data_IF_247918880861
#
_entry.id   IF_247918880861
#
_cell.length_a   1.000
_cell.length_b   1.000
_cell.length_c   1.000
_cell.angle_alpha   90.00
_cell.angle_beta   90.00
_cell.angle_gamma   90.00
#
_symmetry.space_group_name_H-M   'P 1'
#
loop_
_entity.id
_entity.type
_entity.pdbx_description
1 polymer ?
#
# COMPACT_ATOMS: atom_id res chain seq x y z
N UNK A 1 -5.44 17.84 -2.10
CA UNK A 1 -4.10 17.96 -2.47
C UNK A 1 -3.59 18.43 -3.45
N UNK A 2 -3.06 19.25 -3.87
CA UNK A 2 -2.60 19.28 -5.40
C UNK A 2 -1.20 20.78 -5.03
N UNK A 3 -0.04 19.70 -4.68
CA UNK A 3 1.43 21.04 -4.20
C UNK A 3 2.40 19.41 -3.74
N UNK A 4 3.67 20.52 -3.83
CA UNK A 4 4.87 20.15 -3.45
C UNK A 4 4.87 18.69 -2.42
N UNK A 5 3.70 18.67 -1.50
CA UNK A 5 4.09 17.96 -0.29
C UNK A 5 2.61 17.13 -0.31
N UNK A 6 2.58 16.70 -1.59
CA UNK A 6 1.18 15.21 -1.42
C UNK A 6 1.38 13.79 -0.35
N UNK A 7 2.32 13.56 0.07
CA UNK A 7 2.88 12.71 1.07
C UNK A 7 2.52 12.96 2.55
N UNK A 8 3.45 13.82 2.52
CA UNK A 8 3.12 14.88 4.09
C UNK A 8 1.69 14.91 4.24
N UNK A 9 1.03 15.61 3.27
CA UNK A 9 -0.29 16.01 3.89
C UNK A 9 -1.52 14.52 4.14
N UNK A 10 -1.03 13.29 3.38
CA UNK A 10 -1.83 12.59 3.60
C UNK A 10 -1.43 11.90 5.09
N UNK A 11 0.24 11.61 5.11
CA UNK A 11 0.67 10.72 6.17
C UNK A 11 -0.17 12.14 7.79
N UNK A 12 -0.18 13.39 7.29
CA UNK A 12 -0.92 14.39 8.48
C UNK A 12 -2.26 13.77 8.88
N UNK A 13 -3.08 13.60 7.54
CA UNK A 13 -4.28 13.05 7.81
C UNK A 13 -4.59 11.82 8.49
N UNK A 14 -3.47 11.07 8.47
CA UNK A 14 -3.75 9.27 9.01
C UNK A 14 -3.08 9.61 10.46
N UNK A 15 -2.32 10.53 10.68
CA UNK A 15 -1.91 10.35 11.95
C UNK A 15 -3.28 10.76 12.74
N UNK A 16 -3.36 11.96 12.11
CA UNK A 16 -5.04 12.95 13.28
C UNK A 16 -6.17 11.84 13.56
N UNK A 17 -5.81 10.83 12.97
CA UNK A 17 -7.27 9.81 12.98
C UNK A 17 -6.97 8.92 13.99
N UNK A 18 -5.75 8.48 14.35
CA UNK A 18 -5.30 7.84 15.25
C UNK A 18 -4.45 8.24 16.22
N UNK A 19 -4.83 9.23 17.12
CA UNK A 19 -4.24 10.04 17.78
C UNK A 19 -4.68 9.40 19.28
N UNK A 20 -3.67 8.71 20.13
CA UNK A 20 -4.07 8.77 21.46
C UNK A 20 -3.85 7.19 22.36
N UNK A 21 -3.40 6.30 20.54
CA UNK A 21 -3.04 5.29 21.53
C UNK A 21 -1.86 4.19 20.83
N UNK A 22 -1.36 3.83 21.22
CA UNK A 22 -0.67 3.03 19.98
C UNK A 22 -0.88 2.08 19.03
N UNK A 23 -0.44 2.13 17.80
CA UNK A 23 -1.33 1.80 16.37
C UNK A 23 -0.29 0.95 15.78
N UNK A 24 -0.58 0.01 14.61
CA UNK A 24 0.00 -0.28 13.75
C UNK A 24 -0.34 0.18 12.54
N UNK A 25 0.43 0.79 11.65
CA UNK A 25 0.03 1.32 9.92
C UNK A 25 -0.20 -0.21 9.22
N UNK A 26 -0.95 -0.94 8.83
CA UNK A 26 -0.86 -1.65 7.71
C UNK A 26 -1.27 -0.88 6.22
N UNK A 27 -0.36 -1.34 5.56
CA UNK A 27 0.13 -0.75 4.66
C UNK A 27 -0.19 -1.38 3.32
N UNK A 28 -1.21 -1.42 2.49
CA UNK A 28 -2.27 -2.36 0.93
C UNK A 28 -0.99 -1.71 0.28
N UNK A 29 -0.99 -2.71 -0.80
CA UNK A 29 -0.53 -2.30 -2.37
C UNK A 29 0.41 -1.04 -2.43
N UNK A 30 0.10 -0.06 -3.30
CA UNK A 30 0.80 1.17 -3.27
C UNK A 30 0.83 2.00 -2.38
N UNK A 31 -0.07 1.40 -0.83
CA UNK A 31 0.27 2.38 0.58
C UNK A 31 1.42 1.87 0.96
N UNK A 32 2.07 1.11 0.67
CA UNK A 32 3.20 1.14 1.09
C UNK A 32 4.55 2.17 1.11
N UNK A 33 4.57 2.69 -0.05
CA UNK A 33 5.35 4.15 0.03
C UNK A 33 5.03 5.52 0.65
N UNK A 34 3.40 5.37 1.32
CA UNK A 34 3.52 6.66 2.34
C UNK A 34 3.91 5.83 3.68
N UNK A 35 4.48 4.99 4.04
CA UNK A 35 5.53 4.48 5.28
C UNK A 35 6.24 5.94 5.62
N UNK A 36 7.15 6.38 4.85
CA UNK A 36 7.87 7.27 5.30
C UNK A 36 7.20 8.80 5.77
N UNK A 37 6.06 8.89 4.93
CA UNK A 37 5.46 10.29 5.58
C UNK A 37 4.43 10.01 6.48
N UNK A 38 4.20 8.71 7.03
CA UNK A 38 2.91 8.97 8.11
C UNK A 38 4.03 8.41 9.64
N UNK A 39 5.38 7.82 9.20
CA UNK A 39 6.44 7.64 10.03
C UNK A 39 6.72 9.03 10.80
N UNK A 40 7.16 10.09 9.84
CA UNK A 40 7.45 11.17 9.76
C UNK A 40 6.56 12.31 11.27
N UNK A 41 5.25 11.77 11.29
CA UNK A 41 4.41 12.47 11.96
C UNK A 41 3.40 12.01 12.77
N UNK A 42 3.33 10.66 13.19
CA UNK A 42 2.76 9.73 13.59
C UNK A 42 3.41 9.47 14.89
N UNK A 43 3.60 10.19 16.19
CA UNK A 43 4.23 9.43 17.45
C UNK A 43 4.02 8.40 18.18
N UNK A 44 2.61 7.56 17.58
CA UNK A 44 2.13 6.54 18.61
C UNK A 44 2.46 5.63 17.62
N UNK A 45 3.00 5.42 16.65
CA UNK A 45 2.77 4.89 15.67
C UNK A 45 4.15 3.46 16.07
N UNK A 46 4.00 2.37 16.43
CA UNK A 46 4.16 1.37 16.54
C UNK A 46 5.15 0.44 15.67
N UNK A 47 4.12 0.39 14.71
CA UNK A 47 5.10 -0.76 13.76
C UNK A 47 4.19 -0.72 11.81
N UNK A 48 4.31 -1.22 11.36
CA UNK A 48 4.49 -1.08 10.05
C UNK A 48 4.33 -2.58 9.46
N UNK A 49 2.71 -3.14 8.83
CA UNK A 49 2.61 -4.40 8.54
C UNK A 49 1.99 -3.97 6.68
N UNK A 50 3.20 -4.68 6.10
CA UNK A 50 2.71 -4.34 4.23
C UNK A 50 2.15 -5.38 3.87
N UNK A 51 1.10 -5.34 3.35
CA UNK A 51 0.72 -6.57 2.19
C UNK A 51 0.30 -6.23 1.10
N UNK A 52 1.05 -7.28 0.50
CA UNK A 52 1.11 -7.27 -0.97
C UNK A 52 1.33 -5.33 -1.16
N UNK A 53 2.24 -4.97 -0.85
CA UNK A 53 2.53 -3.77 -0.85
C UNK A 53 4.29 -3.54 -1.30
N UNK A 54 4.31 -2.62 -1.81
CA UNK A 54 5.41 -1.74 -2.58
C UNK A 54 5.75 -1.01 -1.14
N UNK A 55 7.60 -1.72 -1.12
CA UNK A 55 8.29 -1.21 0.22
C UNK A 55 8.41 0.35 -0.08
N UNK A 56 8.76 1.02 0.75
CA UNK A 56 9.47 2.37 0.76
C UNK A 56 10.18 2.58 -0.15
N UNK A 57 10.22 3.74 -0.82
CA UNK A 57 10.84 4.28 -1.60
C UNK A 57 11.57 5.92 -1.82
N UNK A 58 12.07 6.10 -0.21
CA UNK A 58 12.57 7.78 -0.24
C UNK A 58 13.46 8.37 -1.04
N UNK A 59 12.98 9.80 -1.13
CA UNK A 59 13.70 10.33 -2.15
C UNK A 59 13.36 10.31 -3.92
N UNK A 60 12.61 9.54 -3.97
CA UNK A 60 12.14 8.88 -5.19
C UNK A 60 10.59 8.67 -5.41
N UNK A 61 10.05 9.25 -6.48
CA UNK A 61 8.51 9.32 -7.56
C UNK A 61 8.02 7.93 -7.57
N UNK A 62 6.76 7.47 -7.40
CA UNK A 62 6.69 6.54 -8.13
C UNK A 62 6.86 5.74 -9.25
N UNK A 63 6.94 7.01 -10.18
CA UNK A 63 6.90 6.84 -11.70
C UNK A 63 8.39 6.03 -11.99
N UNK A 64 9.38 6.05 -10.82
CA UNK A 64 11.07 5.94 -11.09
C UNK A 64 11.04 4.48 -10.11
N UNK A 65 9.75 3.63 -9.91
CA UNK A 65 10.11 2.40 -9.17
C UNK A 65 9.16 1.41 -10.09
N UNK A 66 8.11 1.92 -10.42
CA UNK A 66 6.93 1.37 -11.49
C UNK A 66 7.39 0.97 -13.30
N UNK A 67 6.91 0.44 -13.81
CA UNK A 67 7.10 -0.68 -14.92
C UNK A 67 6.81 0.88 -15.96
N UNK A 68 7.85 1.65 -16.43
CA UNK A 68 7.72 2.67 -17.75
C UNK A 68 6.41 2.22 -18.30
N UNK A 69 6.12 1.63 -18.70
CA UNK A 69 4.82 0.91 -19.36
C UNK A 69 3.74 1.43 -18.69
N UNK A 70 3.55 1.05 -17.47
CA UNK A 70 2.58 1.38 -17.11
C UNK A 70 2.43 2.77 -16.55
N UNK A 71 3.40 3.48 -16.07
CA UNK A 71 3.40 4.93 -16.20
C UNK A 71 3.12 5.97 -17.29
N UNK A 72 3.46 5.53 -18.11
CA UNK A 72 3.79 6.12 -19.69
C UNK A 72 1.99 5.50 -20.18
N UNK A 73 1.27 4.57 -19.99
CA UNK A 73 -0.22 4.21 -19.96
C UNK A 73 -1.16 4.96 -19.05
N UNK A 74 -0.62 4.80 -17.50
CA UNK A 74 -1.40 6.04 -16.82
C UNK A 74 -1.71 7.45 -17.14
N UNK A 75 -0.39 7.69 -17.39
CA UNK A 75 -0.49 9.37 -18.06
C UNK A 75 -1.39 9.71 -19.53
N UNK A 76 -1.72 8.77 -20.38
CA UNK A 76 -2.40 8.42 -21.51
C UNK A 76 -3.79 8.62 -21.28
N UNK A 77 -4.28 7.55 -20.23
CA UNK A 77 -5.14 7.35 -19.94
C UNK A 77 -6.16 8.69 -18.94
N UNK A 78 -5.26 9.30 -18.21
CA UNK A 78 -5.93 10.45 -17.24
C UNK A 78 -6.62 11.32 -17.97
N UNK A 79 -7.85 11.66 -17.01
CA UNK A 79 -8.56 13.16 -17.45
C UNK A 79 -8.67 13.72 -16.05
N UNK A 80 -8.62 15.10 -16.53
CA UNK A 80 -9.20 16.17 -15.65
C UNK A 80 -7.81 15.97 -14.67
N UNK A 81 -6.46 15.50 -15.32
CA UNK A 81 -5.50 15.86 -13.41
C UNK A 81 -5.89 14.42 -12.69
N UNK A 82 -6.76 13.52 -12.89
CA UNK A 82 -7.37 12.57 -12.13
C UNK A 82 -6.81 11.31 -13.14
N UNK A 83 -6.01 10.27 -12.54
CA UNK A 83 -6.40 8.80 -12.27
C UNK A 83 -7.55 7.90 -12.94
N UNK A 84 -7.82 7.33 -13.59
CA UNK A 84 -9.37 6.70 -14.06
C UNK A 84 -9.05 5.58 -12.18
N UNK A 85 -10.33 5.07 -12.22
CA UNK A 85 -10.55 3.95 -11.02
C UNK A 85 -9.23 3.00 -11.23
N UNK A 86 -8.78 2.25 -10.40
CA UNK A 86 -7.66 1.11 -10.30
C UNK A 86 -7.68 -0.14 -11.58
N UNK A 87 -9.07 -0.59 -11.20
CA UNK A 87 -9.66 -1.89 -11.82
C UNK A 87 -9.36 -1.39 -13.70
N UNK A 88 -9.54 -0.47 -13.84
CA UNK A 88 -9.65 0.37 -15.16
C UNK A 88 -8.19 0.57 -15.84
N UNK A 89 -6.61 0.23 -15.07
CA UNK A 89 -5.55 0.99 -15.13
C UNK A 89 -4.82 -1.01 -16.67
N UNK A 90 -5.39 -1.84 -16.40
CA UNK A 90 -5.65 -2.68 -17.35
C UNK A 90 -5.82 -3.00 -18.38
N UNK A 91 -5.05 -3.57 -19.11
CA UNK A 91 -5.77 -4.29 -20.62
C UNK A 91 -8.06 -4.93 -20.52
N UNK A 92 -7.64 -5.44 -19.01
CA UNK A 92 -8.93 -5.68 -18.88
C UNK A 92 -8.79 -5.91 -17.13
N UNK A 93 -10.25 -5.32 -16.81
CA UNK A 93 -10.75 -5.57 -15.95
C UNK A 93 -10.55 -6.49 -14.93
N UNK A 94 -9.59 -6.97 -13.75
CA UNK A 94 -9.08 -8.09 -13.37
C UNK A 94 -10.16 -8.03 -11.70
N UNK A 95 -11.20 -7.26 -11.92
CA UNK A 95 -11.84 -7.43 -10.53
C UNK A 95 -12.86 -8.70 -10.74
N UNK A 96 -13.79 -8.95 -11.61
CA UNK A 96 -13.89 -10.27 -11.69
C UNK A 96 -13.84 -11.70 -11.45
N UNK A 97 -12.56 -11.39 -11.51
CA UNK A 97 -11.33 -12.63 -11.45
C UNK A 97 -10.80 -12.88 -9.80
N UNK A 98 -11.06 -11.89 -9.21
CA UNK A 98 -9.91 -11.37 -8.43
C UNK A 98 -11.22 -11.14 -6.93
N UNK A 99 -12.68 -10.70 -7.32
CA UNK A 99 -14.07 -11.05 -6.32
C UNK A 99 -15.34 -11.31 -7.45
N UNK A 100 -15.24 -12.81 -7.04
CA UNK A 100 -16.24 -13.48 -7.36
C UNK A 100 -18.04 -12.87 -6.97
N UNK A 101 -17.74 -12.73 -6.45
CA UNK A 101 -19.30 -12.39 -5.63
C UNK A 101 -19.44 -11.04 -5.99
N UNK A 102 -20.41 -10.54 -7.04
CA UNK A 102 -20.96 -9.30 -7.32
C UNK A 102 -21.47 -8.57 -6.73
N UNK A 103 -21.73 -8.63 -5.75
CA UNK A 103 -22.15 -7.58 -4.42
C UNK A 103 -20.87 -7.30 -3.75
N UNK A 104 -20.24 -8.10 -3.58
CA UNK A 104 -18.57 -7.59 -3.14
C UNK A 104 -18.31 -6.38 -3.71
N UNK A 105 -17.94 -6.88 -5.53
CA UNK A 105 -17.06 -6.86 -6.56
C UNK A 105 -17.83 -5.01 -6.95
N UNK A 106 -19.16 -5.10 -6.77
CA UNK A 106 -19.79 -3.98 -6.91
C UNK A 106 -19.61 -2.63 -5.82
N UNK A 107 -19.29 -3.24 -4.42
CA UNK A 107 -19.24 -2.58 -3.30
C UNK A 107 -18.11 -1.94 -3.71
N UNK A 108 -17.07 -2.91 -4.01
CA UNK A 108 -15.53 -2.61 -4.15
C UNK A 108 -15.20 -1.30 -5.30
N UNK A 109 -15.39 -1.87 -6.39
CA UNK A 109 -15.79 -1.13 -7.63
C UNK A 109 -16.54 0.66 -7.51
N UNK A 110 -17.25 0.70 -6.65
CA UNK A 110 -17.93 1.71 -6.14
C UNK A 110 -17.13 2.82 -5.23
N UNK A 111 -16.22 2.42 -4.79
CA UNK A 111 -15.20 2.95 -4.19
C UNK A 111 -14.06 3.03 -4.07
N UNK A 112 -13.62 2.74 -5.63
CA UNK A 112 -12.29 3.49 -6.25
C UNK A 112 -12.08 4.53 -6.31
N UNK A 113 -11.09 5.17 -5.84
CA UNK A 113 -10.83 6.58 -5.46
C UNK A 113 -10.20 6.83 -7.13
N UNK A 114 -10.30 7.58 -7.45
CA UNK A 114 -9.76 8.73 -9.17
C UNK A 114 -8.56 9.46 -8.13
N UNK A 115 -7.82 8.98 -7.87
CA UNK A 115 -5.89 9.53 -7.38
C UNK A 115 -5.81 10.83 -8.80
N UNK A 116 -4.96 11.98 -8.41
CA UNK A 116 -4.31 13.10 -8.98
C UNK A 116 -3.47 12.36 -9.89
N UNK A 117 -3.10 13.04 -10.68
CA UNK A 117 -2.25 12.76 -11.77
C UNK A 117 -1.10 12.91 -10.99
N UNK A 118 -0.52 13.89 -10.21
CA UNK A 118 0.31 14.49 -9.27
C UNK A 118 0.91 13.57 -8.35
N UNK A 119 0.36 12.30 -8.02
CA UNK A 119 0.86 11.39 -7.17
C UNK A 119 1.80 10.90 -7.69
N UNK A 120 2.05 10.28 -9.29
CA UNK A 120 2.80 9.73 -9.79
C UNK A 120 4.17 10.29 -10.18
N UNK A 121 4.57 11.53 -9.93
CA UNK A 121 5.36 12.66 -9.60
C UNK A 121 5.79 12.77 -8.66
N UNK A 122 4.86 12.74 -7.46
CA UNK A 122 5.18 13.11 -6.20
C UNK A 122 6.64 12.57 -5.53
N UNK A 123 7.26 13.34 -5.29
CA UNK A 123 8.43 12.38 -4.52
C UNK A 123 8.25 11.82 -3.26
N UNK A 124 8.00 10.73 -2.79
CA UNK A 124 8.55 10.26 -1.36
C UNK A 124 9.05 11.08 -0.21
N UNK A 125 8.49 11.28 0.86
CA UNK A 125 9.85 11.46 2.21
C UNK A 125 11.27 10.88 2.50
N UNK A 126 12.33 11.88 1.99
CA UNK A 126 13.44 10.75 2.33
C UNK A 126 13.89 10.25 3.99
N UNK A 127 13.04 10.57 4.48
CA UNK A 127 13.28 10.20 5.82
C UNK A 127 13.17 8.72 5.86
N UNK A 128 14.28 8.23 7.07
CA UNK A 128 14.29 6.73 7.42
C UNK A 128 14.10 6.29 8.40
N UNK A 129 12.92 7.11 9.27
CA UNK A 129 12.88 6.90 10.25
C UNK A 129 12.00 5.42 10.21
N UNK A 130 10.62 5.23 9.63
CA UNK A 130 10.37 4.19 9.31
C UNK A 130 10.89 2.80 8.94
N UNK A 131 12.15 2.69 8.99
CA UNK A 131 13.50 1.84 8.90
C UNK A 131 13.44 1.19 10.02
N UNK A 132 13.41 2.11 11.01
CA UNK A 132 13.60 1.54 12.49
C UNK A 132 12.29 1.08 13.38
N UNK A 133 11.42 1.38 12.69
CA UNK A 133 10.21 0.52 13.18
C UNK A 133 9.44 -1.28 13.22
N UNK A 134 9.67 -1.99 14.10
CA UNK A 134 9.12 -3.03 13.88
C UNK A 134 8.06 -3.16 12.64
N UNK A 135 8.52 -4.18 11.62
CA UNK A 135 8.29 -4.13 10.13
C UNK A 135 8.13 -5.64 10.20
N UNK A 136 6.52 -6.24 9.33
CA UNK A 136 6.33 -7.58 8.75
C UNK A 136 6.01 -7.45 7.49
N UNK A 137 5.60 -8.57 6.61
CA UNK A 137 5.33 -8.26 5.13
C UNK A 137 4.48 -9.73 4.99
N UNK A 138 2.96 -9.38 4.90
CA UNK A 138 2.15 -10.28 3.89
C UNK A 138 2.38 -10.50 2.22
N UNK A 139 3.22 -11.59 1.78
CA UNK A 139 2.24 -11.67 0.66
C UNK A 139 1.37 -12.24 0.21
N UNK A 140 0.50 -12.15 -0.79
CA UNK A 140 -0.80 -12.73 -1.07
C UNK A 140 -0.54 -13.07 -2.79
N UNK A 141 -0.02 -12.54 -3.37
CA UNK A 141 0.00 -13.09 -4.91
C UNK A 141 1.58 -12.66 -5.31
N UNK A 142 1.61 -13.32 -6.14
CA UNK A 142 3.15 -13.60 -6.97
C UNK A 142 3.95 -12.44 -7.45
N UNK A 143 2.95 -11.40 -8.03
CA UNK A 143 3.06 -9.75 -8.29
C UNK A 143 3.98 -9.00 -7.67
N UNK A 144 4.10 -9.73 -6.17
CA UNK A 144 4.53 -8.89 -5.27
C UNK A 144 5.94 -9.90 -4.38
N UNK A 145 5.89 -11.01 -5.12
CA UNK A 145 7.09 -11.85 -4.21
C UNK A 145 8.89 -11.13 -4.36
N UNK A 146 9.32 -10.41 -4.91
CA UNK A 146 10.29 -9.30 -4.73
C UNK A 146 10.55 -8.36 -3.61
N UNK A 147 9.05 -7.92 -3.27
CA UNK A 147 8.86 -7.39 -2.19
C UNK A 147 8.97 -8.21 -0.85
N UNK A 148 8.60 -8.99 -1.06
CA UNK A 148 8.72 -10.05 0.13
C UNK A 148 10.04 -10.48 0.75
N UNK A 149 10.56 -10.88 -0.51
CA UNK A 149 12.12 -11.09 -0.64
C UNK A 149 13.20 -10.17 0.12
N UNK A 150 12.74 -9.04 -0.32
CA UNK A 150 13.50 -7.79 0.29
C UNK A 150 13.11 -7.70 1.67
N UNK A 151 11.59 -7.80 2.11
CA UNK A 151 11.31 -7.84 3.32
C UNK A 151 12.29 -8.97 4.47
N UNK A 152 12.47 -10.15 3.88
CA UNK A 152 12.82 -11.21 4.30
C UNK A 152 14.58 -10.84 4.54
N UNK A 153 14.96 -10.51 3.17
CA UNK A 153 16.43 -10.01 3.77
C UNK A 153 16.62 -9.14 4.86
N UNK A 154 15.79 -7.94 5.25
CA UNK A 154 15.82 -6.88 6.12
C UNK A 154 15.89 -7.83 7.29
N UNK A 155 15.40 -9.11 7.89
CA UNK A 155 15.02 -9.83 8.72
C UNK A 155 13.62 -9.41 9.51
N UNK A 156 12.80 -9.22 8.47
CA UNK A 156 11.32 -8.98 8.66
C UNK A 156 10.72 -10.13 8.56
N UNK A 157 9.59 -10.36 9.81
CA UNK A 157 9.23 -11.62 9.59
C UNK A 157 8.03 -11.43 8.36
N UNK A 158 7.68 -12.42 7.42
CA UNK A 158 7.49 -12.47 6.28
C UNK A 158 6.53 -13.92 6.39
N UNK A 159 4.73 -13.79 6.14
CA UNK A 159 4.57 -14.68 6.11
C UNK A 159 3.72 -14.86 4.12
N UNK A 160 3.66 -15.52 3.71
CA UNK A 160 3.12 -15.97 2.25
C UNK A 160 2.07 -16.74 2.55
N UNK A 161 0.96 -16.21 1.46
CA UNK A 161 -0.09 -16.90 1.21
C UNK A 161 -0.61 -17.23 -0.35
N UNK A 162 -1.22 -18.07 -0.73
CA UNK A 162 -1.22 -18.40 -2.39
C UNK A 162 -2.43 -17.98 -2.60
N UNK A 163 -2.82 -16.86 -3.05
CA UNK A 163 -4.33 -16.29 -3.25
C UNK A 163 -3.46 -15.41 -4.01
N UNK A 164 -4.56 -14.07 -4.04
CA UNK A 164 -4.12 -12.75 -5.04
C UNK A 164 -4.43 -11.61 -4.18
N UNK A 165 -4.23 -10.24 -4.83
CA UNK A 165 -4.01 -9.25 -4.54
C UNK A 165 -4.65 -8.38 -3.66
N UNK A 166 -6.05 -8.80 -4.21
CA UNK A 166 -7.62 -8.78 -3.35
C UNK A 166 -8.04 -9.29 -2.17
N UNK A 167 -7.49 -10.41 -1.78
CA UNK A 167 -7.94 -11.90 -1.19
C UNK A 167 -8.44 -10.97 0.34
N UNK A 168 -8.28 -9.81 0.70
CA UNK A 168 -8.65 -9.30 1.96
C UNK A 168 -10.59 -9.00 1.92
N UNK A 169 -10.88 -9.32 0.58
CA UNK A 169 -11.97 -8.34 -0.12
C UNK A 169 -13.04 -10.36 -0.06
N UNK A 170 -12.30 -10.67 -0.37
CA UNK A 170 -12.59 -12.32 -1.44
C UNK A 170 -12.54 -13.27 -0.14
N UNK A 171 -11.52 -12.91 0.62
CA UNK A 171 -11.24 -14.61 1.77
C UNK A 171 -10.86 -13.84 3.55
N UNK A 172 -11.39 -12.53 3.37
CA UNK A 172 -10.95 -11.84 4.88
C UNK A 172 -10.51 -12.35 6.20
N UNK A 173 -11.26 -13.27 6.22
CA UNK A 173 -11.04 -14.23 7.35
C UNK A 173 -9.37 -14.92 7.54
N UNK A 174 -8.92 -15.27 6.42
CA UNK A 174 -8.20 -15.68 6.14
C UNK A 174 -6.65 -14.44 6.11
N UNK A 175 -7.18 -13.66 5.37
CA UNK A 175 -5.97 -12.29 5.76
C UNK A 175 -5.88 -11.96 7.25
N UNK A 176 -7.29 -11.65 7.63
CA UNK A 176 -7.26 -11.36 9.55
C UNK A 176 -6.09 -12.04 10.07
N UNK A 177 -6.42 -13.84 9.84
CA UNK A 177 -6.06 -14.32 10.88
C UNK A 177 -4.42 -13.76 10.58
N UNK A 178 -4.09 -14.34 9.28
CA UNK A 178 -2.23 -14.02 8.92
C UNK A 178 -1.78 -12.65 9.27
N UNK A 179 -2.71 -11.57 9.23
CA UNK A 179 -1.78 -10.57 10.18
C UNK A 179 -1.92 -10.20 11.39
N UNK A 180 -2.91 -10.58 12.04
CA UNK A 180 -3.15 -10.76 13.47
C UNK A 180 -1.74 -11.64 13.97
N UNK A 181 -1.51 -12.63 13.43
CA UNK A 181 -0.05 -13.27 13.80
C UNK A 181 0.88 -12.45 13.38
N UNK A 182 1.18 -11.76 12.60
CA UNK A 182 2.52 -10.75 12.30
C UNK A 182 2.49 -9.65 13.18
N UNK A 183 1.34 -9.15 13.27
CA UNK A 183 0.84 -7.77 14.39
C UNK A 183 1.29 -8.56 15.60
N UNK A 184 1.17 -9.62 16.28
CA UNK A 184 1.63 -10.32 17.61
C UNK A 184 2.99 -10.74 17.56
N UNK A 185 4.04 -10.85 16.28
CA UNK A 185 5.30 -10.99 16.17
C UNK A 185 6.31 -9.88 16.28
N UNK A 186 5.50 -8.74 16.11
CA UNK A 186 6.32 -7.28 16.24
C UNK A 186 5.96 -6.90 17.61
N UNK A 187 5.32 -7.26 18.57
CA UNK A 187 5.14 -6.96 19.91
C UNK A 187 6.12 -8.04 21.04
N UNK A 188 7.14 -8.82 20.05
CA UNK A 188 7.25 -9.99 21.19
C UNK A 188 9.11 -9.92 21.47
N UNK A 189 9.40 -8.71 21.23
CA UNK A 189 10.96 -7.80 21.74
C UNK A 189 11.08 -7.37 23.02
#
# INVERSE_FOLDING_TARGET
LQGPDWYGGVGARIAARCDGAPWLAVLHSGAGGFAPAITDVAADLVGLLFVDAVLPYPGRAWTQTAPSALAAHLRRVTKDERLPPWNTWFASDPTPALIPDAAARAAFVGELPRAPLAYLDAVSPAGTAWARLPAAYLRLSPAYEDEAAEAQHRGWPVRRLETHHLAMVSEPDMVAAALSELAASLGSE
#
